data_IF_016913378518
#
_entry.id   IF_016913378518
#
_cell.length_a   1.000
_cell.length_b   1.000
_cell.length_c   1.000
_cell.angle_alpha   90.00
_cell.angle_beta   90.00
_cell.angle_gamma   90.00
#
_symmetry.space_group_name_H-M   'P 1'
#
loop_
_entity.id
_entity.type
_entity.pdbx_description
1 polymer ?
#
# COMPACT_ATOMS: atom_id res chain seq x y z
N UNK A 1 23.48 1.71 -3.42
CA UNK A 1 21.60 1.83 -3.68
C UNK A 1 21.49 3.10 -2.72
N UNK A 2 20.82 4.37 -2.82
CA UNK A 2 19.96 5.19 -1.42
C UNK A 2 18.34 4.84 -0.90
N UNK A 3 18.58 4.85 0.25
CA UNK A 3 17.31 4.46 1.00
C UNK A 3 17.37 5.11 2.01
N UNK A 4 16.31 6.13 1.89
CA UNK A 4 15.74 6.91 3.01
C UNK A 4 14.00 6.36 3.85
N UNK A 5 13.93 6.82 4.41
CA UNK A 5 12.57 6.64 5.00
C UNK A 5 11.83 7.91 5.46
N UNK A 6 10.76 7.73 4.82
CA UNK A 6 9.32 8.09 4.77
C UNK A 6 9.89 9.95 3.96
N UNK A 7 10.54 9.72 3.39
CA UNK A 7 10.96 10.83 2.39
C UNK A 7 9.90 11.22 1.22
N UNK A 8 9.83 12.82 1.52
CA UNK A 8 8.70 13.42 0.26
C UNK A 8 8.89 12.61 -1.13
N UNK A 9 8.02 13.05 -2.46
CA UNK A 9 8.10 12.39 -3.64
C UNK A 9 8.96 13.54 -4.02
N UNK A 10 9.07 15.15 -3.76
CA UNK A 10 9.96 15.90 -3.90
C UNK A 10 11.33 16.01 -3.70
N UNK A 11 11.50 15.52 -2.87
CA UNK A 11 12.94 14.88 -2.05
C UNK A 11 13.92 13.79 -3.25
N UNK A 12 13.03 12.60 -3.10
CA UNK A 12 13.08 11.81 -4.28
C UNK A 12 13.52 12.61 -5.80
N UNK A 13 12.68 13.03 -6.29
CA UNK A 13 12.72 13.87 -7.79
C UNK A 13 14.16 14.76 -7.52
N UNK A 14 14.15 15.15 -6.60
CA UNK A 14 15.83 16.17 -6.39
C UNK A 14 16.90 15.26 -6.13
N UNK A 15 17.00 14.40 -5.50
CA UNK A 15 18.01 13.10 -5.35
C UNK A 15 18.30 12.42 -7.06
N UNK A 16 17.36 12.17 -7.64
CA UNK A 16 17.27 11.44 -8.75
C UNK A 16 17.78 13.14 -10.19
N UNK A 17 17.63 14.17 -9.79
CA UNK A 17 17.95 15.02 -11.02
C UNK A 17 18.98 15.33 -10.08
N UNK A 18 19.86 15.29 -9.27
CA UNK A 18 21.21 15.92 -8.87
C UNK A 18 22.35 15.18 -9.23
N UNK A 19 22.44 13.54 -9.15
CA UNK A 19 23.07 12.94 -9.98
C UNK A 19 23.07 11.32 -9.04
N UNK A 20 22.56 10.72 -10.40
CA UNK A 20 22.22 8.97 -9.17
C UNK A 20 23.02 7.82 -9.95
N UNK A 21 23.68 7.34 -10.25
CA UNK A 21 24.87 6.62 -10.06
C UNK A 21 24.12 5.10 -9.09
N UNK A 22 23.42 5.87 -8.53
CA UNK A 22 22.88 4.81 -7.39
C UNK A 22 21.22 4.98 -7.83
N UNK A 23 20.62 3.53 -7.59
CA UNK A 23 18.98 3.59 -7.46
C UNK A 23 18.59 3.84 -6.37
N UNK A 24 17.28 4.79 -5.84
CA UNK A 24 17.17 5.23 -4.50
C UNK A 24 15.74 4.15 -4.40
N UNK A 25 15.59 4.07 -3.16
CA UNK A 25 14.13 2.89 -2.83
C UNK A 25 13.87 3.71 -1.18
N UNK A 26 12.34 3.28 -1.23
CA UNK A 26 11.81 3.91 0.14
C UNK A 26 12.18 2.64 1.09
N UNK A 27 13.07 2.71 2.50
CA UNK A 27 12.76 1.11 2.84
C UNK A 27 11.82 1.46 3.81
N UNK A 28 10.67 2.35 4.07
CA UNK A 28 9.65 3.06 4.37
C UNK A 28 8.62 3.98 3.80
N UNK A 29 7.46 3.85 3.63
CA UNK A 29 6.75 4.64 2.79
C UNK A 29 5.01 4.61 3.32
N UNK A 30 4.32 5.62 3.14
CA UNK A 30 2.78 5.69 3.60
C UNK A 30 2.10 4.66 4.67
N UNK A 31 3.23 5.32 5.92
CA UNK A 31 2.66 4.56 7.04
C UNK A 31 1.05 4.33 7.25
N UNK A 32 0.83 3.22 7.48
CA UNK A 32 -0.75 2.73 7.41
C UNK A 32 -1.08 2.65 8.88
N UNK A 33 -0.84 3.19 9.80
CA UNK A 33 -1.74 3.49 11.30
C UNK A 33 -2.83 4.74 10.83
N UNK A 34 -3.91 4.15 11.67
CA UNK A 34 -5.06 4.78 11.78
C UNK A 34 -5.64 4.80 9.84
N UNK A 35 -5.85 6.09 10.19
CA UNK A 35 -6.39 6.83 8.86
C UNK A 35 -6.05 7.26 8.01
N UNK A 36 -4.59 6.50 6.96
CA UNK A 36 -3.80 6.74 6.66
C UNK A 36 -3.52 6.02 5.41
N UNK A 37 -2.60 5.81 4.58
CA UNK A 37 -2.09 4.93 4.08
C UNK A 37 -2.31 5.87 2.32
N UNK A 38 -2.62 7.10 2.45
CA UNK A 38 -3.54 7.75 1.26
C UNK A 38 -2.40 8.17 0.31
N UNK A 39 -2.63 8.40 -0.98
CA UNK A 39 -2.01 9.74 -1.71
C UNK A 39 -0.93 8.63 -1.87
N UNK A 40 -0.87 7.17 -2.38
CA UNK A 40 0.54 6.48 -2.32
C UNK A 40 0.41 6.22 -3.88
N UNK A 41 -0.61 6.45 -4.79
CA UNK A 41 0.01 6.72 -6.66
C UNK A 41 1.34 7.96 -6.39
N UNK A 42 1.22 8.57 -5.71
CA UNK A 42 2.36 9.75 -5.81
C UNK A 42 3.71 9.25 -5.94
N UNK A 43 3.69 7.70 -5.20
CA UNK A 43 5.10 7.60 -4.95
C UNK A 43 4.68 5.96 -6.17
N UNK A 44 3.53 5.50 -6.52
CA UNK A 44 3.83 4.26 -7.33
C UNK A 44 3.91 4.77 -9.11
N UNK A 45 3.71 6.00 -9.62
CA UNK A 45 3.45 6.62 -10.32
C UNK A 45 5.49 7.01 -10.69
N UNK A 46 6.12 6.92 -10.04
CA UNK A 46 7.50 7.06 -9.78
C UNK A 46 8.09 5.59 -10.20
N UNK A 47 7.40 4.64 -9.72
CA UNK A 47 8.24 3.82 -10.91
C UNK A 47 7.73 3.63 -12.16
N UNK A 48 6.65 4.23 -12.94
CA UNK A 48 6.83 4.42 -14.08
C UNK A 48 7.46 5.13 -14.79
N UNK A 49 7.79 6.20 -14.18
CA UNK A 49 8.67 7.51 -14.99
C UNK A 49 9.98 7.66 -14.83
N UNK A 50 10.52 7.15 -13.47
CA UNK A 50 12.08 7.18 -13.16
C UNK A 50 12.48 6.15 -13.19
N UNK A 51 13.27 5.41 -13.82
CA UNK A 51 14.18 4.33 -14.01
C UNK A 51 15.11 3.81 -12.67
N UNK A 52 15.51 4.78 -12.07
CA UNK A 52 16.24 4.53 -11.28
C UNK A 52 15.57 4.49 -9.77
N UNK A 53 14.40 4.50 -9.57
CA UNK A 53 13.68 4.80 -8.49
C UNK A 53 12.80 3.54 -8.33
N UNK A 54 13.35 2.61 -7.26
CA UNK A 54 13.26 1.30 -7.14
C UNK A 54 11.29 0.66 -6.51
N UNK A 55 10.95 1.72 -6.05
CA UNK A 55 9.44 1.55 -5.51
C UNK A 55 9.99 1.97 -3.64
N UNK A 56 9.44 1.32 -3.25
CA UNK A 56 9.41 1.30 -1.57
C UNK A 56 8.78 0.38 -0.72
N UNK A 57 8.68 -0.11 0.36
CA UNK A 57 8.01 -0.53 1.42
C UNK A 57 7.12 -0.08 2.31
N UNK A 58 5.91 -0.24 2.00
CA UNK A 58 4.91 0.37 3.71
C UNK A 58 4.94 -0.37 4.53
N UNK A 59 4.57 0.53 5.69
CA UNK A 59 4.77 0.53 7.32
C UNK A 59 3.72 0.66 7.35
N UNK A 60 3.07 -0.56 8.08
CA UNK A 60 3.45 -2.29 7.45
C UNK A 60 2.35 -3.04 6.96
N UNK A 61 2.45 -4.30 6.66
CA UNK A 61 1.94 -5.09 6.61
C UNK A 61 1.05 -5.54 7.31
N UNK A 62 1.21 -6.24 8.27
CA UNK A 62 0.47 -6.52 9.43
C UNK A 62 0.43 -6.01 11.16
N UNK A 63 -0.75 -5.53 11.48
CA UNK A 63 -0.98 -5.20 13.25
C UNK A 63 -0.04 -5.98 13.98
N UNK A 64 1.46 -5.22 14.35
CA UNK A 64 2.21 -5.65 15.54
C UNK A 64 1.23 -6.37 16.78
N UNK A 65 0.32 -6.90 16.87
CA UNK A 65 -0.17 -6.91 17.98
C UNK A 65 -0.14 -8.53 18.11
N UNK A 66 -0.55 -8.71 19.58
CA UNK A 66 -0.11 -9.67 20.17
C UNK A 66 -1.81 -10.81 20.75
N UNK A 67 -1.93 -11.80 20.52
CA UNK A 67 -3.10 -12.49 21.37
C UNK A 67 -2.68 -12.42 22.97
N UNK A 68 -3.48 -11.96 23.70
CA UNK A 68 -4.21 -11.89 25.31
C UNK A 68 -5.60 -12.17 25.91
N UNK A 69 -5.15 -12.39 26.73
CA UNK A 69 -6.93 -12.70 27.58
C UNK A 69 -6.94 -11.58 28.63
N UNK A 70 -8.14 -11.03 28.62
CA UNK A 70 -8.22 -10.10 29.83
C UNK A 70 -8.72 -10.88 30.96
N UNK A 71 -8.92 -10.37 31.89
CA UNK A 71 -9.11 -10.55 33.77
C UNK A 71 -10.73 -11.25 33.40
N UNK A 72 -11.59 -11.34 32.61
CA UNK A 72 -12.46 -12.34 32.25
C UNK A 72 -11.90 -13.68 31.06
N UNK A 73 -11.29 -13.87 30.85
CA UNK A 73 -10.72 -14.62 29.76
C UNK A 73 -11.23 -14.26 28.05
N UNK A 74 -11.43 -13.57 28.31
CA UNK A 74 -11.75 -12.73 26.55
C UNK A 74 -10.54 -12.37 26.02
N UNK A 75 -9.94 -12.94 24.66
CA UNK A 75 -9.11 -12.86 23.73
C UNK A 75 -9.62 -11.56 23.04
N UNK A 76 -8.16 -10.77 23.17
CA UNK A 76 -8.07 -9.51 22.57
C UNK A 76 -6.67 -9.27 22.04
N UNK A 77 -6.44 -8.40 20.78
CA UNK A 77 -5.15 -7.96 20.19
C UNK A 77 -4.58 -6.87 21.10
N UNK A 78 -3.57 -6.92 21.88
CA UNK A 78 -2.92 -6.26 22.93
C UNK A 78 -1.68 -5.92 22.41
N UNK A 79 -1.32 -4.79 22.82
CA UNK A 79 -0.60 -4.03 22.07
C UNK A 79 0.96 -3.27 23.43
N UNK A 80 1.76 -2.35 23.12
CA UNK A 80 2.48 -1.45 24.40
C UNK A 80 1.47 -0.90 25.20
N UNK A 81 1.66 -1.38 26.75
CA UNK A 81 1.10 -0.86 27.75
C UNK A 81 0.58 -2.40 28.81
N UNK A 82 0.18 -3.13 27.59
CA UNK A 82 -0.98 -3.89 27.87
C UNK A 82 -0.61 -5.25 28.43
N UNK A 83 0.92 -5.39 28.85
CA UNK A 83 1.85 -6.63 29.44
C UNK A 83 2.38 -5.66 30.33
N UNK A 84 1.91 -4.65 31.15
CA UNK A 84 2.40 -4.19 32.33
C UNK A 84 3.87 -3.24 32.45
N UNK A 85 4.37 -3.16 31.34
CA UNK A 85 5.66 -2.16 30.51
C UNK A 85 5.24 -0.54 30.58
N UNK A 86 6.38 -0.10 31.17
CA UNK A 86 6.80 1.44 30.90
C UNK A 86 8.06 2.04 30.96
N UNK A 87 8.19 3.11 30.23
CA UNK A 87 7.26 3.46 28.55
C UNK A 87 6.97 2.57 27.71
N UNK A 88 6.12 2.97 27.46
CA UNK A 88 5.35 2.49 26.01
C UNK A 88 5.14 3.39 25.07
N UNK A 89 4.70 2.98 23.84
CA UNK A 89 4.41 3.51 22.45
C UNK A 89 2.63 3.27 22.28
N UNK A 90 2.16 2.87 23.15
CA UNK A 90 0.77 1.86 23.26
C UNK A 90 0.61 1.67 22.03
N UNK A 91 -0.69 2.12 21.28
CA UNK A 91 -1.20 1.67 19.73
C UNK A 91 -0.11 2.18 19.06
N UNK A 92 1.15 2.21 18.64
CA UNK A 92 1.76 2.69 17.87
C UNK A 92 2.29 0.93 16.87
N UNK A 93 1.98 0.20 17.21
CA UNK A 93 2.17 -1.22 16.65
C UNK A 93 0.54 -1.27 15.61
N UNK A 94 -0.44 -0.96 16.43
CA UNK A 94 -1.43 -0.83 15.14
C UNK A 94 -1.34 -0.34 13.84
N UNK A 95 -0.55 -0.68 13.03
CA UNK A 95 -0.06 0.10 11.67
C UNK A 95 0.25 -0.87 10.65
N UNK A 96 -0.74 -1.65 10.59
CA UNK A 96 -1.01 -3.17 9.23
C UNK A 96 -1.85 -2.64 8.45
N UNK A 97 -1.62 -2.84 7.19
CA UNK A 97 -2.89 -2.78 5.77
C UNK A 97 -3.97 -3.85 6.52
N UNK A 98 -3.30 -4.85 7.22
CA UNK A 98 -4.14 -5.95 7.72
C UNK A 98 -3.67 -6.31 9.17
N UNK A 99 -5.28 -6.43 9.76
CA UNK A 99 -5.58 -6.46 11.39
C UNK A 99 -4.39 -7.20 11.80
N UNK A 100 -3.78 -7.21 12.81
CA UNK A 100 -3.28 -8.37 13.91
C UNK A 100 -4.60 -9.85 13.73
N UNK A 101 -3.72 -10.69 14.47
CA UNK A 101 -4.43 -11.96 14.86
C UNK A 101 -4.74 -12.91 13.22
N UNK A 102 -6.38 -12.62 13.41
CA UNK A 102 -6.96 -13.45 12.08
C UNK A 102 -6.20 -12.72 10.49
N UNK A 103 -5.59 -11.66 10.22
CA UNK A 103 -5.34 -11.06 9.53
C UNK A 103 -6.43 -10.50 8.23
N UNK A 104 -7.53 -9.89 9.03
CA UNK A 104 -8.45 -9.16 8.04
C UNK A 104 -8.05 -7.82 7.42
N UNK A 105 -8.46 -7.98 6.28
CA UNK A 105 -8.15 -6.53 5.74
C UNK A 105 -9.01 -5.68 6.30
N UNK A 106 -7.79 -4.32 6.42
CA UNK A 106 -8.26 -3.27 6.59
C UNK A 106 -8.66 -2.52 5.20
N UNK A 107 -9.63 -1.39 5.35
CA UNK A 107 -9.94 -0.21 4.18
C UNK A 107 -9.12 -0.01 3.50
N UNK A 108 -7.79 -0.24 4.08
CA UNK A 108 -6.18 0.85 3.18
C UNK A 108 -5.93 -0.36 1.93
N UNK A 109 -6.75 -1.60 2.04
CA UNK A 109 -6.17 -2.78 1.25
C UNK A 109 -6.36 -2.52 -0.01
N UNK A 110 -7.42 -1.26 0.14
CA UNK A 110 -8.38 -1.14 -1.43
C UNK A 110 -7.34 0.00 -2.18
N UNK A 111 -6.98 0.86 -0.96
CA UNK A 111 -5.73 1.62 -1.49
C UNK A 111 -4.44 0.66 -2.30
N UNK A 112 -4.10 0.31 -1.33
CA UNK A 112 -3.15 -0.83 -1.85
C UNK A 112 -3.05 -1.30 -3.39
N UNK A 113 -4.57 -1.98 -3.39
CA UNK A 113 -4.84 -2.93 -3.74
C UNK A 113 -4.69 -2.28 -5.64
N UNK A 114 -5.33 -0.97 -5.15
CA UNK A 114 -5.66 -0.29 -6.76
C UNK A 114 -3.96 0.20 -7.08
N UNK A 115 -3.42 0.63 -6.01
CA UNK A 115 -1.99 0.94 -6.72
C UNK A 115 -1.14 -0.14 -7.14
N UNK A 116 -1.26 -0.79 -6.49
CA UNK A 116 -0.13 -2.26 -6.90
C UNK A 116 -0.79 -3.02 -8.04
N UNK A 117 -1.90 -2.87 -8.70
CA UNK A 117 -2.17 -3.61 -10.18
C UNK A 117 -1.41 -3.24 -10.75
N UNK A 118 -1.30 -4.41 -11.97
CA UNK A 118 0.01 -4.14 -13.04
C UNK A 118 -0.64 -4.29 -14.33
N UNK A 119 -1.99 -4.39 -14.08
CA UNK A 119 -2.78 -4.07 -15.23
C UNK A 119 -4.07 -3.11 -15.28
N UNK A 120 -3.54 -1.99 -15.83
CA UNK A 120 -5.12 -1.15 -15.77
C UNK A 120 -5.28 -0.87 -17.38
N UNK A 121 -6.59 -0.55 -16.65
CA UNK A 121 -7.21 -0.03 -18.31
C UNK A 121 -8.20 1.56 -17.94
N UNK A 122 -8.26 2.24 -19.16
CA UNK A 122 -8.29 3.35 -19.15
C UNK A 122 -9.28 3.37 -20.61
N UNK A 123 -10.51 4.47 -20.46
CA UNK A 123 -11.22 4.71 -21.37
C UNK A 123 -11.01 5.77 -22.34
N UNK A 124 -11.44 5.70 -23.29
CA UNK A 124 -10.96 6.58 -24.85
C UNK A 124 -12.36 6.74 -25.37
N UNK A 125 -12.20 8.03 -26.10
CA UNK A 125 -13.81 8.11 -27.03
C UNK A 125 -13.63 7.61 -28.23
N UNK A 126 -12.94 6.01 -28.33
CA UNK A 126 -13.37 4.72 -29.02
C UNK A 126 -13.24 3.70 -28.29
N UNK A 127 -13.37 3.30 -27.58
CA UNK A 127 -12.74 2.50 -26.28
C UNK A 127 -12.19 2.27 -25.54
N UNK A 128 -11.43 1.37 -25.11
CA UNK A 128 -10.48 1.21 -23.98
C UNK A 128 -8.98 1.10 -24.46
N UNK A 129 -7.77 1.55 -23.59
CA UNK A 129 -6.57 0.93 -23.39
C UNK A 129 -6.54 0.08 -22.43
N UNK A 130 -5.97 -0.61 -22.47
CA UNK A 130 -5.36 -1.78 -21.25
C UNK A 130 -3.93 -1.74 -21.46
N UNK A 131 -3.43 -1.39 -20.04
CA UNK A 131 -1.66 -1.63 -19.82
C UNK A 131 -1.04 -2.52 -18.90
N UNK A 132 -0.44 -2.95 -19.42
CA UNK A 132 0.25 -4.01 -18.97
C UNK A 132 1.37 -3.65 -18.55
N UNK A 133 1.67 -3.87 -16.86
CA UNK A 133 3.23 -2.94 -15.88
C UNK A 133 3.53 -4.93 -16.03
N UNK A 134 3.18 -5.67 -15.73
CA UNK A 134 4.21 -6.65 -16.16
C UNK A 134 5.13 -6.57 -16.39
N UNK A 135 6.36 -7.25 -16.42
CA UNK A 135 7.57 -7.51 -17.10
C UNK A 135 7.77 -8.97 -17.60
N UNK A 136 7.01 -9.96 -16.93
CA UNK A 136 7.02 -11.44 -17.80
C UNK A 136 6.03 -12.12 -17.75
N UNK A 137 4.93 -11.56 -17.42
CA UNK A 137 3.58 -11.88 -17.77
C UNK A 137 3.06 -11.60 -18.60
N UNK A 138 2.44 -12.16 -19.63
CA UNK A 138 1.54 -11.74 -20.73
C UNK A 138 -0.08 -11.53 -20.41
N UNK A 139 -0.34 -10.51 -21.06
CA UNK A 139 -1.98 -10.66 -21.20
C UNK A 139 -2.81 -11.46 -21.26
N UNK A 140 -2.67 -12.52 -22.52
CA UNK A 140 -2.98 -13.54 -22.36
C UNK A 140 -3.65 -14.25 -21.30
N UNK A 141 -2.05 -14.26 -20.35
CA UNK A 141 -2.66 -15.25 -19.07
C UNK A 141 -3.87 -14.77 -18.59
N UNK A 142 -4.69 -13.75 -18.66
CA UNK A 142 -5.96 -13.50 -18.03
C UNK A 142 -6.96 -12.88 -18.87
N UNK A 143 -8.17 -13.32 -18.34
CA UNK A 143 -9.36 -13.15 -18.91
C UNK A 143 -10.21 -12.01 -18.60
N UNK A 144 -10.43 -11.63 -19.61
CA UNK A 144 -10.85 -10.22 -19.80
C UNK A 144 -12.75 -9.91 -19.48
N UNK A 145 -12.79 -9.67 -18.56
CA UNK A 145 -14.52 -9.13 -18.53
C UNK A 145 -15.09 -7.79 -19.28
N UNK A 146 -15.37 -7.55 -20.01
CA UNK A 146 -16.75 -6.24 -20.30
C UNK A 146 -17.75 -5.95 -19.36
N UNK A 147 -18.09 -7.09 -19.00
CA UNK A 147 -19.59 -7.34 -17.94
C UNK A 147 -18.78 -5.69 -17.26
N UNK A 148 -18.26 -6.17 -16.61
CA UNK A 148 -17.83 -5.10 -15.37
C UNK A 148 -17.46 -3.39 -15.63
N UNK A 149 -17.06 -3.30 -17.14
CA UNK A 149 -16.29 -2.17 -17.49
C UNK A 149 -17.58 -1.17 -18.54
N UNK A 150 -18.37 -1.97 -19.18
CA UNK A 150 -19.55 -1.42 -19.87
C UNK A 150 -20.97 -1.42 -18.92
N UNK A 151 -20.97 -1.40 -18.25
CA UNK A 151 -22.16 -1.20 -16.73
C UNK A 151 -21.67 -0.17 -16.32
N UNK A 152 -22.46 1.12 -15.99
CA UNK A 152 -22.54 2.28 -14.91
C UNK A 152 -22.56 1.43 -13.48
N UNK A 153 -22.27 1.03 -12.39
CA UNK A 153 -22.53 1.02 -10.98
C UNK A 153 -23.31 2.21 -11.11
N UNK A 154 -24.64 1.90 -10.67
CA UNK A 154 -25.38 3.41 -10.40
C UNK A 154 -25.03 2.96 -8.43
N UNK A 155 -24.09 3.92 -7.56
CA UNK A 155 -24.32 3.93 -6.20
C UNK A 155 -26.16 3.57 -6.27
N UNK A 156 -25.19 2.51 -5.71
CA UNK A 156 -27.00 2.41 -4.64
C UNK A 156 -26.67 2.99 -3.11
N UNK A 157 -27.07 4.86 -3.24
CA UNK A 157 -27.44 5.15 -2.07
C UNK A 157 -28.41 4.11 -0.87
N UNK A 158 -28.32 3.73 0.11
CA UNK A 158 -29.08 3.54 1.42
C UNK A 158 -28.91 4.56 2.00
#
# INVERSE_FOLDING_TARGET
>A
MESQMYPSVESIKEFLAKDSSKPFICCEYTHAMGNSCGAMHKYTDLTDTEPKYQGGFIWDYIDQSIYKKDRYGEEFQAYGGDFGERPTDYNFSGNGIVYGGNRDVSPKMQEVKFNYQNISVSFTEDGFTVKNKNLFTDTAEYDLSLIHISEPTRPLYI
#
